data_IF_733253659245
#
_entry.id   IF_733253659245
#
_cell.length_a   1.000
_cell.length_b   1.000
_cell.length_c   1.000
_cell.angle_alpha   90.00
_cell.angle_beta   90.00
_cell.angle_gamma   90.00
#
_symmetry.space_group_name_H-M   'P 1'
#
loop_
_entity.id
_entity.type
_entity.pdbx_description
1 polymer ?
#
# COMPACT_ATOMS: atom_id res chain seq x y z
N UNK A 1 -5.67 44.81 11.78
CA UNK A 1 -5.86 43.76 12.82
C UNK A 1 -6.33 42.38 12.03
N UNK A 2 -5.55 41.50 12.75
CA UNK A 2 -5.99 40.26 12.40
C UNK A 2 -6.39 39.51 13.42
N UNK A 3 -7.90 38.75 13.50
CA UNK A 3 -8.06 38.09 14.55
C UNK A 3 -8.37 36.56 14.07
N UNK A 4 -7.83 35.44 14.92
CA UNK A 4 -7.18 34.51 14.77
C UNK A 4 -8.25 34.06 16.11
N UNK A 5 -8.90 32.34 15.56
CA UNK A 5 -10.34 31.84 15.97
C UNK A 5 -9.54 30.54 15.85
N UNK A 6 -9.21 29.63 17.22
CA UNK A 6 -8.35 27.97 17.47
C UNK A 6 -9.85 27.32 17.38
N UNK A 7 -9.49 26.23 16.90
CA UNK A 7 -10.70 24.74 16.97
C UNK A 7 -9.89 23.88 17.60
N UNK A 8 -10.11 22.61 18.38
CA UNK A 8 -9.61 21.37 18.71
C UNK A 8 -10.60 20.81 17.43
N UNK A 9 -9.82 19.82 17.27
CA UNK A 9 -10.22 19.08 16.08
C UNK A 9 -9.95 17.71 16.47
N UNK A 10 -10.76 16.31 16.51
CA UNK A 10 -10.12 15.37 16.06
C UNK A 10 -9.86 14.40 15.34
N UNK A 11 -9.03 14.29 15.29
CA UNK A 11 -8.62 13.07 14.03
C UNK A 11 -8.26 11.67 14.00
N UNK A 12 -8.80 11.07 13.72
CA UNK A 12 -8.17 9.75 13.65
C UNK A 12 -7.30 9.65 12.70
N UNK A 13 -6.12 8.80 12.56
CA UNK A 13 -4.92 8.76 11.64
C UNK A 13 -4.48 7.47 11.64
N UNK A 14 -4.91 6.78 10.35
CA UNK A 14 -3.68 5.63 10.06
C UNK A 14 -2.39 6.00 10.00
N UNK A 15 -1.67 4.99 11.04
CA UNK A 15 0.05 4.73 11.61
C UNK A 15 0.36 3.81 11.09
N UNK A 16 -0.10 2.78 10.13
CA UNK A 16 0.61 1.30 9.95
C UNK A 16 -0.42 0.88 8.89
N UNK A 17 0.04 0.04 7.88
CA UNK A 17 -0.56 -0.54 6.93
C UNK A 17 0.32 -2.59 7.14
N UNK A 18 -0.81 -3.47 7.43
CA UNK A 18 0.09 -4.51 7.88
C UNK A 18 -0.34 -5.53 6.49
N UNK A 19 0.94 -6.82 5.88
CA UNK A 19 0.71 -7.22 4.98
C UNK A 19 0.04 -8.47 5.44
N UNK A 20 -1.47 -8.69 4.73
CA UNK A 20 -1.98 -10.00 5.29
C UNK A 20 -1.75 -11.39 5.16
N UNK A 21 -0.57 -11.46 4.27
CA UNK A 21 0.31 -13.08 4.01
C UNK A 21 1.10 -13.26 4.95
N UNK A 22 1.86 -11.62 5.41
CA UNK A 22 3.39 -11.70 5.91
C UNK A 22 3.19 -11.52 7.26
N UNK A 23 2.25 -10.73 8.00
CA UNK A 23 1.96 -9.98 8.53
C UNK A 23 3.29 -8.90 9.10
N UNK A 24 3.62 -8.29 8.59
CA UNK A 24 4.74 -7.35 8.75
C UNK A 24 4.09 -6.07 8.82
N UNK A 25 4.11 -5.24 9.86
CA UNK A 25 3.66 -4.08 9.44
C UNK A 25 4.77 -2.78 9.32
N UNK A 26 4.27 -1.66 8.44
CA UNK A 26 4.96 -0.85 8.20
C UNK A 26 4.07 0.60 8.07
N UNK A 27 5.34 1.45 9.22
CA UNK A 27 5.02 3.13 8.95
C UNK A 27 4.02 3.61 8.58
N UNK A 28 3.19 4.31 8.49
CA UNK A 28 2.56 5.49 7.59
C UNK A 28 2.96 6.95 8.08
N UNK A 29 3.97 6.78 8.67
CA UNK A 29 4.35 8.50 9.21
C UNK A 29 5.78 9.10 8.44
N UNK A 30 4.82 9.79 7.30
CA UNK A 30 6.19 10.39 6.39
C UNK A 30 7.09 11.60 7.83
N UNK A 31 6.60 11.73 8.64
CA UNK A 31 7.46 13.15 9.34
C UNK A 31 8.54 12.27 10.76
N UNK A 32 8.35 11.04 10.81
CA UNK A 32 8.71 10.16 11.69
C UNK A 32 10.36 9.90 10.79
N UNK A 33 11.44 10.45 10.89
CA UNK A 33 12.60 10.39 9.97
C UNK A 33 13.15 8.95 10.90
N UNK A 34 13.21 8.30 11.93
CA UNK A 34 13.71 6.82 12.75
C UNK A 34 12.81 6.01 12.55
N UNK A 35 11.68 6.35 11.29
CA UNK A 35 10.78 4.42 10.95
C UNK A 35 11.33 4.41 9.35
N UNK A 36 12.65 4.53 9.46
CA UNK A 36 13.19 4.00 8.47
C UNK A 36 12.78 4.39 6.99
N UNK A 37 13.26 3.72 5.76
CA UNK A 37 12.50 3.45 4.50
C UNK A 37 10.85 2.88 4.35
N UNK A 38 10.41 2.76 5.62
CA UNK A 38 9.11 1.93 6.20
C UNK A 38 7.43 2.57 5.24
N UNK A 39 7.90 3.82 5.03
CA UNK A 39 6.69 4.71 4.29
C UNK A 39 6.86 4.70 3.05
N UNK A 40 8.23 4.44 2.41
CA UNK A 40 8.51 3.91 0.45
C UNK A 40 8.00 2.57 0.62
N UNK A 41 8.20 1.91 1.45
CA UNK A 41 7.44 0.26 1.31
C UNK A 41 6.09 0.22 1.48
N UNK A 42 5.55 1.07 2.40
CA UNK A 42 3.93 0.78 2.36
C UNK A 42 2.99 1.79 0.98
N UNK A 43 4.14 2.78 0.35
CA UNK A 43 3.47 3.37 -0.83
C UNK A 43 3.48 2.46 -2.04
N UNK A 44 3.82 1.28 -1.63
CA UNK A 44 4.39 -0.22 -2.92
C UNK A 44 3.28 -0.91 -2.36
N UNK A 45 2.40 -0.72 -1.65
CA UNK A 45 1.50 -1.62 -0.94
C UNK A 45 0.29 -1.97 -1.76
N UNK A 46 0.25 -3.53 -2.32
CA UNK A 46 -1.31 -3.47 -3.55
C UNK A 46 -2.53 -3.77 -2.39
N UNK A 47 -3.70 -3.51 -2.83
CA UNK A 47 -4.57 -3.47 -2.40
C UNK A 47 -5.76 -4.00 -3.12
N UNK A 48 -6.23 -4.82 -2.77
CA UNK A 48 -7.79 -6.09 -3.78
C UNK A 48 -8.69 -5.35 -2.56
N UNK A 49 -9.75 -5.04 -3.80
CA UNK A 49 -11.16 -4.56 -2.92
C UNK A 49 -11.98 -4.59 -4.40
N UNK A 50 -12.78 -5.61 -4.19
CA UNK A 50 -13.88 -6.28 -4.85
C UNK A 50 -15.05 -6.86 -4.72
N UNK A 51 -15.92 -7.23 -5.44
CA UNK A 51 -17.40 -8.09 -4.82
C UNK A 51 -17.45 -9.22 -6.25
N UNK A 52 -17.61 -10.14 -5.46
CA UNK A 52 -17.51 -11.47 -6.78
C UNK A 52 -18.98 -11.07 -7.27
N UNK A 53 -19.06 -11.78 -8.27
CA UNK A 53 -19.74 -11.42 -9.74
C UNK A 53 -20.56 -12.94 -9.83
N UNK A 54 -21.56 -13.62 -10.26
CA UNK A 54 -21.97 -15.05 -10.57
C UNK A 54 -20.70 -16.11 -11.00
N UNK A 55 -21.21 -17.06 -10.12
CA UNK A 55 -20.28 -17.75 -10.49
C UNK A 55 -18.58 -17.94 -9.83
N UNK A 56 -18.07 -16.49 -9.04
CA UNK A 56 -17.09 -16.41 -8.52
C UNK A 56 -16.13 -17.26 -8.12
N UNK A 57 -15.27 -17.75 -8.21
CA UNK A 57 -14.40 -18.96 -7.52
C UNK A 57 -14.26 -17.83 -5.96
N UNK A 58 -14.54 -16.75 -5.52
CA UNK A 58 -14.31 -15.63 -4.39
C UNK A 58 -15.97 -16.34 -3.56
N UNK A 59 -16.59 -16.48 -4.06
CA UNK A 59 -17.85 -16.67 -3.97
C UNK A 59 -18.79 -15.51 -4.40
N UNK A 60 -20.32 -15.61 -4.59
CA UNK A 60 -21.00 -14.79 -5.19
C UNK A 60 -21.16 -14.03 -4.33
N UNK A 61 -21.13 -12.49 -4.56
CA UNK A 61 -21.34 -11.14 -4.18
C UNK A 61 -20.69 -11.06 -2.56
N UNK A 62 -19.68 -11.95 -2.50
CA UNK A 62 -18.52 -12.12 -1.69
C UNK A 62 -17.75 -10.52 -1.81
N UNK A 63 -17.66 -9.99 -0.52
CA UNK A 63 -16.82 -8.81 -0.91
C UNK A 63 -15.15 -9.07 -0.27
N UNK A 64 -14.39 -9.57 -1.27
CA UNK A 64 -13.28 -9.49 -1.31
C UNK A 64 -11.76 -8.74 -1.12
N UNK A 65 -11.41 -8.24 0.14
CA UNK A 65 -10.20 -7.53 0.95
C UNK A 65 -9.04 -8.38 1.21
N UNK A 66 -8.05 -7.62 0.28
CA UNK A 66 -6.33 -8.03 1.06
C UNK A 66 -5.62 -7.19 0.38
N UNK A 67 -4.42 -6.50 2.14
CA UNK A 67 -3.94 -5.90 1.26
C UNK A 67 -2.32 -6.72 1.54
N UNK A 68 -1.43 -6.34 0.50
CA UNK A 68 -0.23 -6.76 0.09
C UNK A 68 1.13 -6.39 0.46
N UNK A 69 2.32 -6.80 0.89
CA UNK A 69 3.43 -6.12 0.55
C UNK A 69 4.25 -6.38 -0.75
N UNK A 70 4.89 -4.99 -1.67
CA UNK A 70 5.41 -5.83 -2.96
C UNK A 70 6.56 -6.92 -2.95
N UNK A 71 6.91 -7.51 -1.90
CA UNK A 71 7.40 -8.60 -1.80
C UNK A 71 6.94 -9.83 -1.75
N UNK A 72 5.54 -9.86 -0.92
CA UNK A 72 4.60 -10.80 -0.76
C UNK A 72 3.63 -10.96 -1.96
N UNK A 73 3.54 -9.95 -2.58
CA UNK A 73 3.02 -9.66 -4.34
C UNK A 73 4.02 -10.85 -5.28
N UNK A 74 5.22 -10.00 -5.57
CA UNK A 74 6.04 -10.54 -6.41
C UNK A 74 6.02 -11.80 -5.88
N UNK A 75 5.91 -12.58 -4.75
CA UNK A 75 6.41 -13.83 -4.46
C UNK A 75 4.73 -14.83 -5.10
N UNK A 76 4.06 -14.22 -5.09
CA UNK A 76 2.69 -14.99 -5.23
C UNK A 76 2.53 -14.66 -6.76
N UNK A 77 2.89 -13.84 -7.39
CA UNK A 77 2.69 -13.37 -9.06
C UNK A 77 3.86 -13.04 -10.11
N UNK A 78 4.92 -13.11 -9.25
CA UNK A 78 6.58 -13.08 -9.94
C UNK A 78 6.18 -13.78 -11.49
N UNK A 79 6.32 -15.05 -11.22
CA UNK A 79 6.35 -16.07 -12.39
C UNK A 79 4.97 -15.78 -13.38
N UNK A 80 4.23 -15.02 -13.45
CA UNK A 80 3.30 -14.55 -14.50
C UNK A 80 3.34 -12.79 -14.74
N UNK A 81 4.25 -12.07 -14.21
CA UNK A 81 4.23 -10.53 -14.27
C UNK A 81 4.92 -10.76 -15.68
N UNK A 82 4.46 -10.15 -17.08
CA UNK A 82 5.05 -9.52 -17.94
C UNK A 82 5.60 -7.96 -17.36
N UNK A 83 6.98 -7.74 -17.20
CA UNK A 83 7.82 -6.84 -17.35
C UNK A 83 8.17 -6.02 -18.44
N UNK A 84 7.86 -4.92 -18.47
CA UNK A 84 8.41 -4.01 -19.83
C UNK A 84 9.93 -2.78 -18.80
N UNK A 85 11.09 -2.96 -19.47
CA UNK A 85 12.71 -2.32 -18.82
C UNK A 85 12.68 -1.24 -19.49
N UNK A 86 11.95 -1.08 -20.76
CA UNK A 86 12.17 -0.07 -21.91
C UNK A 86 11.64 1.45 -21.66
N UNK A 87 11.09 1.27 -20.33
CA UNK A 87 10.87 2.54 -19.31
C UNK A 87 11.75 2.86 -18.28
N UNK A 88 12.77 1.79 -17.80
CA UNK A 88 13.82 2.65 -16.79
C UNK A 88 14.39 3.75 -17.18
N UNK A 89 14.04 4.66 -17.06
CA UNK A 89 14.91 5.95 -17.45
C UNK A 89 16.16 6.71 -16.83
N UNK A 90 16.60 5.56 -16.11
CA UNK A 90 17.65 5.56 -14.63
C UNK A 90 18.80 6.45 -15.91
N UNK A 91 19.59 7.57 -15.57
CA UNK A 91 20.34 7.86 -16.69
C UNK A 91 21.57 6.95 -16.09
N UNK A 92 22.52 6.29 -17.16
CA UNK A 92 23.59 5.96 -16.82
C UNK A 92 24.63 6.96 -16.73
N UNK A 93 24.99 6.90 -15.17
CA UNK A 93 26.30 7.91 -14.77
C UNK A 93 27.18 7.77 -15.47
N UNK A 94 27.64 8.17 -16.62
CA UNK A 94 28.98 8.41 -16.79
C UNK A 94 30.23 8.70 -16.32
#
# INVERSE_FOLDING_TARGET
MIIKKTKTVKVEKTTHVVCDKCGKQYGLDYRNHDSGNEIWEAQEFHHINFVGGFASVFGDGTKVECDLCQHCLLEMIGNFCRKDTSLNVYYDED
#
